data_IF_500145510120
#
_entry.id   IF_500145510120
#
_cell.length_a   1.000
_cell.length_b   1.000
_cell.length_c   1.000
_cell.angle_alpha   90.00
_cell.angle_beta   90.00
_cell.angle_gamma   90.00
#
_symmetry.space_group_name_H-M   'P 1'
#
loop_
_entity.id
_entity.type
_entity.pdbx_description
1 polymer ?
#
# COMPACT_ATOMS: atom_id res chain seq x y z
N UNK A 1 -21.00 27.43 -9.32
CA UNK A 1 -19.90 27.83 -9.13
C UNK A 1 -18.90 27.01 -8.13
N UNK A 2 -19.79 26.84 -6.36
CA UNK A 2 -18.89 25.60 -5.96
C UNK A 2 -19.00 24.56 -6.46
N UNK A 3 -19.86 23.87 -6.86
CA UNK A 3 -19.89 22.38 -7.00
C UNK A 3 -19.30 22.41 -8.83
N UNK A 4 -19.06 23.68 -9.56
CA UNK A 4 -18.50 23.04 -10.50
C UNK A 4 -16.76 23.17 -10.24
N UNK A 5 -16.24 24.23 -8.89
CA UNK A 5 -15.02 23.43 -8.82
C UNK A 5 -14.70 22.31 -8.38
N UNK A 6 -15.71 21.78 -7.72
CA UNK A 6 -15.56 20.51 -7.28
C UNK A 6 -15.44 19.34 -8.62
N UNK A 7 -16.09 19.43 -9.51
CA UNK A 7 -15.63 18.74 -10.64
C UNK A 7 -14.46 18.50 -10.90
N UNK A 8 -13.51 20.12 -10.90
CA UNK A 8 -11.64 20.18 -10.89
C UNK A 8 -11.11 19.04 -10.09
N UNK A 9 -11.69 18.62 -9.63
CA UNK A 9 -11.20 17.32 -8.87
C UNK A 9 -11.07 15.72 -9.94
N UNK A 10 -11.70 16.45 -11.04
CA UNK A 10 -11.80 14.75 -11.83
C UNK A 10 -10.64 15.08 -13.06
N UNK A 11 -10.10 16.17 -12.97
CA UNK A 11 -8.82 16.29 -13.68
C UNK A 11 -7.63 15.42 -13.22
N UNK A 12 -6.77 14.75 -14.22
CA UNK A 12 -5.91 13.83 -13.50
C UNK A 12 -4.39 14.71 -13.02
N UNK A 13 -4.57 15.58 -13.33
CA UNK A 13 -3.19 16.87 -12.76
C UNK A 13 -3.41 16.97 -11.66
N UNK A 14 -4.67 17.60 -11.19
CA UNK A 14 -5.12 18.14 -9.82
C UNK A 14 -5.19 16.72 -8.85
N UNK A 15 -5.71 15.62 -9.15
CA UNK A 15 -6.04 14.44 -8.53
C UNK A 15 -3.92 14.14 -8.04
N UNK A 16 -3.39 13.95 -9.37
CA UNK A 16 -1.92 13.81 -9.00
C UNK A 16 -1.25 14.69 -7.99
N UNK A 17 -1.42 15.77 -7.99
CA UNK A 17 -0.64 16.88 -7.33
C UNK A 17 -1.63 16.81 -5.33
N UNK A 18 -2.48 16.92 -5.85
CA UNK A 18 -3.29 16.60 -4.20
C UNK A 18 -2.58 14.72 -3.39
N UNK A 19 -2.52 14.03 -4.60
CA UNK A 19 -2.08 13.00 -3.98
C UNK A 19 -0.60 12.83 -3.41
N UNK A 20 0.12 13.95 -3.13
CA UNK A 20 1.70 14.00 -2.91
C UNK A 20 1.28 14.60 -1.56
N UNK A 21 0.03 14.97 -1.04
CA UNK A 21 -0.02 15.37 0.41
C UNK A 21 -0.93 14.80 0.92
N UNK A 22 -1.58 13.71 0.80
CA UNK A 22 -2.63 12.55 1.26
C UNK A 22 -1.99 11.69 2.15
N UNK A 23 -2.48 11.42 2.92
CA UNK A 23 -1.78 10.17 3.90
C UNK A 23 -2.17 9.11 3.36
N UNK A 24 -0.79 7.92 3.56
CA UNK A 24 -1.27 6.48 2.85
C UNK A 24 -2.52 5.87 3.33
N UNK A 25 -2.64 6.34 4.81
CA UNK A 25 -4.16 5.85 5.35
C UNK A 25 -4.98 6.47 6.58
N UNK A 26 -5.47 6.11 6.44
CA UNK A 26 -6.81 7.26 7.53
C UNK A 26 -7.06 6.62 8.47
N UNK A 27 -7.77 7.36 10.05
CA UNK A 27 -8.42 6.85 10.80
C UNK A 27 -9.35 6.51 10.89
N UNK A 28 -10.36 7.26 10.08
CA UNK A 28 -11.73 7.08 9.52
C UNK A 28 -11.77 6.35 7.97
N UNK A 29 -12.80 5.83 7.95
CA UNK A 29 -13.23 5.15 6.75
C UNK A 29 -13.53 6.26 6.27
N UNK A 30 -13.04 5.48 4.77
CA UNK A 30 -13.87 6.12 3.57
C UNK A 30 -15.42 5.96 3.19
N UNK A 31 -16.29 6.99 3.39
CA UNK A 31 -17.40 7.12 3.21
C UNK A 31 -17.58 7.86 1.68
N UNK A 32 -18.45 6.50 0.89
CA UNK A 32 -19.16 7.97 -0.54
C UNK A 32 -20.04 8.28 -0.24
N UNK A 33 -20.28 9.27 -1.00
CA UNK A 33 -21.25 10.57 -0.54
C UNK A 33 -21.66 10.56 -2.03
N UNK A 34 -20.86 10.71 -3.34
CA UNK A 34 -20.95 11.30 -4.39
C UNK A 34 -20.61 10.89 -5.71
N UNK A 35 -20.00 10.92 -6.79
CA UNK A 35 -19.33 10.88 -7.94
C UNK A 35 -18.24 11.62 -7.33
N UNK A 36 -17.84 12.60 -6.72
CA UNK A 36 -16.67 13.27 -6.80
C UNK A 36 -15.61 12.90 -5.53
N UNK A 37 -16.74 11.70 -4.64
CA UNK A 37 -15.59 10.49 -3.69
C UNK A 37 -14.77 9.63 -4.35
N UNK A 38 -14.94 9.51 -5.41
CA UNK A 38 -14.27 8.38 -6.21
C UNK A 38 -12.72 9.46 -6.62
N UNK A 39 -12.57 10.79 -7.05
CA UNK A 39 -11.80 11.32 -7.44
C UNK A 39 -10.79 11.75 -6.27
N UNK A 40 -11.21 11.60 -4.58
CA UNK A 40 -10.22 12.09 -3.83
C UNK A 40 -8.68 10.79 -3.96
N UNK A 41 -7.56 12.14 -3.79
CA UNK A 41 -6.46 11.49 -4.23
C UNK A 41 -6.12 9.87 -3.55
N UNK A 42 -6.68 9.48 -2.63
CA UNK A 42 -6.55 8.21 -1.52
C UNK A 42 -6.92 7.26 -2.39
N UNK A 43 -8.09 7.45 -3.30
CA UNK A 43 -8.86 6.62 -4.29
C UNK A 43 -8.13 6.33 -5.77
N UNK A 44 -7.61 7.36 -6.44
CA UNK A 44 -6.65 7.96 -7.28
C UNK A 44 -5.28 6.94 -7.11
N UNK A 45 -4.35 7.39 -5.85
CA UNK A 45 -3.84 6.42 -5.51
C UNK A 45 -3.82 4.91 -5.38
N UNK A 46 -5.06 4.41 -4.83
CA UNK A 46 -4.97 2.87 -4.51
C UNK A 46 -4.86 2.23 -6.20
N UNK A 47 -6.01 3.14 -7.17
CA UNK A 47 -6.48 2.72 -8.63
C UNK A 47 -4.46 2.48 -9.41
N UNK A 48 -4.39 3.67 -9.38
CA UNK A 48 -2.87 3.86 -9.84
C UNK A 48 -2.20 2.81 -9.06
N UNK A 49 -1.71 2.42 -8.04
CA UNK A 49 -0.97 1.91 -7.90
C UNK A 49 -1.21 -0.34 -7.93
N UNK A 50 -2.86 0.25 -7.96
CA UNK A 50 -3.35 -1.16 -8.54
C UNK A 50 -2.92 -1.60 -10.36
N UNK A 51 -2.32 -0.16 -11.07
CA UNK A 51 -2.46 -0.49 -12.49
C UNK A 51 -0.95 -0.83 -12.84
N UNK A 52 -0.01 0.42 -11.89
CA UNK A 52 1.55 0.13 -11.47
C UNK A 52 2.06 -1.08 -11.12
N UNK A 53 1.46 -1.77 -10.30
CA UNK A 53 1.97 -1.90 -9.08
C UNK A 53 1.70 -3.75 -8.67
N UNK A 54 0.75 -3.63 -9.07
CA UNK A 54 0.02 -5.38 -9.14
C UNK A 54 0.90 -6.40 -10.23
N UNK A 55 1.24 -7.13 -9.55
CA UNK A 55 1.70 -8.50 -9.98
C UNK A 55 1.05 -9.85 -10.77
N UNK A 56 -0.18 -10.24 -11.60
CA UNK A 56 -1.04 -11.07 -11.33
C UNK A 56 -0.56 -12.17 -11.78
N UNK A 57 -0.54 -13.33 -10.89
CA UNK A 57 -0.03 -14.99 -10.89
C UNK A 57 -0.36 -15.50 -11.64
N UNK A 58 -1.35 -15.26 -12.35
CA UNK A 58 -2.26 -15.92 -13.76
C UNK A 58 -2.46 -14.83 -14.65
N UNK A 59 -2.77 -15.45 -16.08
CA UNK A 59 -3.34 -14.68 -17.02
C UNK A 59 -4.94 -14.88 -17.03
N UNK A 60 -5.35 -16.01 -16.22
CA UNK A 60 -6.42 -16.30 -16.44
C UNK A 60 -7.38 -15.35 -15.00
N UNK A 61 -8.35 -15.13 -15.63
CA UNK A 61 -8.79 -14.01 -13.41
C UNK A 61 -10.62 -14.01 -13.85
N UNK A 62 -11.11 -14.62 -13.61
CA UNK A 62 -12.58 -14.76 -12.29
C UNK A 62 -12.75 -13.56 -11.87
N UNK A 63 -14.10 -12.65 -12.34
CA UNK A 63 -14.80 -11.56 -11.23
C UNK A 63 -15.52 -12.26 -10.89
N UNK A 64 -15.34 -11.75 -9.32
CA UNK A 64 -16.75 -12.30 -8.50
C UNK A 64 -17.69 -11.32 -8.06
N UNK A 65 -19.02 -11.33 -7.20
CA UNK A 65 -19.67 -10.12 -6.72
C UNK A 65 -19.20 -9.54 -5.45
N UNK A 66 -19.50 -8.70 -4.98
CA UNK A 66 -19.36 -7.89 -4.12
C UNK A 66 -19.96 -8.52 -2.53
N UNK A 67 -19.19 -9.00 -2.22
CA UNK A 67 -19.89 -9.27 -1.04
C UNK A 67 -19.36 -8.64 0.40
N UNK A 68 -20.10 -9.20 1.66
CA UNK A 68 -19.52 -8.06 3.00
C UNK A 68 -18.06 -8.36 3.14
N UNK A 69 -17.13 -7.36 3.04
CA UNK A 69 -15.59 -7.00 3.67
C UNK A 69 -15.33 -7.59 4.72
N UNK A 70 -13.82 -8.44 5.10
CA UNK A 70 -13.48 -8.65 4.14
C UNK A 70 -13.92 -10.19 3.41
N UNK A 71 -13.47 -9.51 1.87
CA UNK A 71 -14.41 -10.80 0.63
C UNK A 71 -13.70 -11.83 1.05
N UNK A 72 -12.48 -12.34 1.71
CA UNK A 72 -11.73 -13.39 1.92
C UNK A 72 -12.61 -14.46 2.79
N UNK A 73 -13.27 -13.71 3.69
CA UNK A 73 -14.19 -14.14 4.36
C UNK A 73 -15.19 -15.73 3.89
N UNK A 74 -15.59 -15.10 2.57
CA UNK A 74 -16.19 -15.79 2.04
C UNK A 74 -15.26 -17.03 0.72
N UNK A 75 -14.68 -15.67 0.26
CA UNK A 75 -14.12 -16.62 -0.95
C UNK A 75 -12.63 -17.43 -1.09
N UNK A 76 -12.00 -17.58 0.51
CA UNK A 76 -10.84 -18.00 0.61
C UNK A 76 -11.28 -19.48 0.02
N UNK A 77 -12.10 -20.19 0.49
CA UNK A 77 -11.70 -21.63 -0.29
C UNK A 77 -12.02 -21.43 -1.52
N UNK A 78 -11.89 -20.52 -2.46
CA UNK A 78 -12.36 -20.54 -3.76
C UNK A 78 -10.81 -20.21 -3.87
N UNK A 79 -10.32 -19.15 -3.83
CA UNK A 79 -9.00 -19.02 -3.64
C UNK A 79 -7.69 -20.03 -3.41
N UNK A 80 -7.88 -20.84 -2.37
CA UNK A 80 -6.93 -21.67 -2.27
C UNK A 80 -6.79 -23.09 -3.11
N UNK A 81 -8.33 -23.11 -3.29
CA UNK A 81 -8.84 -24.01 -4.10
C UNK A 81 -8.13 -24.12 -6.12
N UNK A 82 -8.05 -22.64 -6.13
CA UNK A 82 -7.81 -22.21 -7.61
C UNK A 82 -6.21 -21.98 -7.89
N UNK A 83 -5.58 -21.44 -9.15
CA UNK A 83 -4.80 -21.10 -9.77
C UNK A 83 -5.45 -19.69 -10.73
N UNK A 84 -5.99 -19.79 -10.72
CA UNK A 84 -6.56 -18.52 -11.25
C UNK A 84 -6.62 -16.99 -10.75
N UNK A 85 -6.27 -15.83 -11.28
CA UNK A 85 -6.57 -14.39 -10.67
C UNK A 85 -7.44 -14.50 -9.85
N UNK A 86 -8.38 -14.10 -8.99
CA UNK A 86 -9.66 -13.97 -8.17
C UNK A 86 -9.69 -12.28 -8.28
N UNK A 87 -10.71 -11.38 -8.85
CA UNK A 87 -11.29 -9.95 -8.08
C UNK A 87 -12.44 -10.31 -7.87
N UNK A 88 -12.71 -9.19 -7.16
CA UNK A 88 -13.92 -8.56 -6.70
C UNK A 88 -14.31 -7.67 -7.55
N UNK A 89 -15.68 -7.55 -8.62
CA UNK A 89 -16.18 -6.36 -9.08
C UNK A 89 -16.78 -5.37 -7.57
N UNK A 90 -16.22 -4.28 -7.56
CA UNK A 90 -16.41 -3.22 -6.53
C UNK A 90 -16.69 -1.82 -6.77
N UNK A 91 -17.32 -1.25 -6.19
CA UNK A 91 -17.16 0.40 -6.67
C UNK A 91 -16.36 1.43 -7.26
N UNK A 92 -15.20 0.81 -5.88
CA UNK A 92 -13.79 1.16 -6.10
C UNK A 92 -12.97 0.81 -7.17
N UNK A 93 -13.78 -0.29 -7.49
CA UNK A 93 -12.73 -1.06 -9.49
C UNK A 93 -12.49 -2.55 -8.62
N UNK A 94 -12.08 -3.00 -9.70
CA UNK A 94 -11.45 -4.60 -9.38
C UNK A 94 -10.61 -4.50 -8.25
N UNK A 95 -11.11 -5.52 -7.15
CA UNK A 95 -10.05 -5.67 -6.18
C UNK A 95 -9.31 -6.90 -6.24
N UNK A 96 -8.42 -7.49 -6.28
CA UNK A 96 -7.64 -8.74 -6.11
C UNK A 96 -8.31 -9.37 -4.86
N UNK A 97 -8.36 -10.55 -4.17
CA UNK A 97 -9.20 -10.79 -3.56
C UNK A 97 -8.08 -10.74 -2.08
N UNK A 98 -6.90 -11.15 -2.57
CA UNK A 98 -5.55 -11.05 -0.94
C UNK A 98 -5.77 -9.48 -0.47
N UNK A 99 -5.82 -8.81 -1.26
CA UNK A 99 -5.90 -6.35 -1.26
C UNK A 99 -6.99 -6.68 -0.22
N UNK A 100 -8.55 -7.06 -0.11
CA UNK A 100 -9.74 -6.81 0.62
C UNK A 100 -9.12 -5.92 1.76
N UNK A 101 -8.54 -6.68 2.80
CA UNK A 101 -7.74 -5.83 4.05
C UNK A 101 -7.21 -4.50 4.18
N UNK A 102 -6.54 -4.17 2.78
CA UNK A 102 -5.67 -3.33 2.49
C UNK A 102 -6.51 -1.71 2.34
N UNK A 103 -6.42 -0.96 3.42
CA UNK A 103 -6.78 0.57 2.76
C UNK A 103 -6.62 1.03 1.48
N UNK A 104 -7.82 1.90 0.90
CA UNK A 104 -9.00 2.03 1.53
C UNK A 104 -10.17 1.13 1.33
N UNK A 105 -10.01 -0.04 0.94
CA UNK A 105 -10.71 -1.07 0.30
C UNK A 105 -11.57 -2.34 1.38
N UNK A 106 -11.02 -2.98 2.50
CA UNK A 106 -11.84 -2.49 3.43
C UNK A 106 -12.68 -1.37 4.25
N UNK A 107 -11.70 -0.65 4.72
CA UNK A 107 -12.39 0.59 5.41
C UNK A 107 -12.87 1.65 4.51
N UNK A 108 -13.32 1.07 3.69
CA UNK A 108 -14.68 1.88 2.97
C UNK A 108 -16.29 1.33 2.78
N UNK A 109 -16.74 2.38 2.87
CA UNK A 109 -18.79 2.31 3.21
C UNK A 109 -19.17 2.97 1.73
N UNK A 110 -19.78 2.12 0.69
CA UNK A 110 -20.38 2.56 -0.20
C UNK A 110 -21.66 2.18 -0.16
N UNK A 111 -22.59 2.80 -1.15
CA UNK A 111 -24.29 2.66 -1.17
C UNK A 111 -24.07 1.47 -2.09
N UNK A 112 -25.72 0.16 -1.96
CA UNK A 112 -26.05 -0.90 -2.47
C UNK A 112 -26.06 -0.75 -4.11
N UNK A 113 -26.80 0.91 -4.18
CA UNK A 113 -27.28 0.89 -5.57
C UNK A 113 -26.03 2.37 -5.72
N UNK A 114 -24.89 2.09 -6.82
CA UNK A 114 -24.34 3.40 -7.78
C UNK A 114 -24.59 3.84 -8.89
N UNK A 115 -24.50 5.71 -8.65
CA UNK A 115 -24.47 5.93 -9.82
C UNK A 115 -23.72 5.67 -10.99
N UNK A 116 -24.34 5.83 -12.03
CA UNK A 116 -23.82 5.72 -13.60
C UNK A 116 -22.28 5.69 -13.95
N UNK A 117 -22.08 7.23 -13.58
CA UNK A 117 -20.55 7.45 -13.51
C UNK A 117 -19.27 6.91 -12.61
N UNK A 118 -20.09 6.27 -11.53
CA UNK A 118 -19.23 5.61 -10.50
C UNK A 118 -18.75 3.95 -11.15
N UNK A 119 -19.81 3.57 -11.43
CA UNK A 119 -20.38 2.15 -12.34
C UNK A 119 -19.33 2.35 -13.68
N UNK A 120 -19.31 3.36 -14.83
CA UNK A 120 -18.61 3.53 -15.59
C UNK A 120 -16.74 3.45 -15.12
N UNK A 121 -16.33 4.13 -14.17
CA UNK A 121 -15.00 4.68 -13.75
C UNK A 121 -14.57 2.89 -13.05
N UNK A 122 -15.30 2.70 -12.25
CA UNK A 122 -15.36 0.83 -12.17
C UNK A 122 -14.43 0.00 -12.99
N UNK A 123 -15.70 -0.14 -14.33
CA UNK A 123 -15.48 -0.48 -15.58
C UNK A 123 -14.51 -0.09 -16.62
N UNK A 124 -14.30 0.78 -16.78
CA UNK A 124 -12.89 1.89 -16.91
C UNK A 124 -12.02 1.03 -16.65
N UNK A 125 -11.70 1.42 -15.34
CA UNK A 125 -10.50 0.57 -14.63
C UNK A 125 -9.76 -0.87 -14.82
N UNK A 126 -11.53 -1.68 -15.17
CA UNK A 126 -11.12 -2.94 -15.29
C UNK A 126 -10.62 -3.34 -16.36
N UNK A 127 -11.19 -2.37 -17.54
CA UNK A 127 -10.52 -3.02 -18.60
C UNK A 127 -9.21 -2.76 -18.97
N UNK A 128 -8.46 -1.33 -18.46
CA UNK A 128 -7.41 -0.82 -18.05
C UNK A 128 -6.81 -1.60 -17.26
N UNK A 129 -6.79 -2.58 -16.67
CA UNK A 129 -6.26 -3.78 -16.03
C UNK A 129 -6.27 -4.83 -16.68
N UNK A 130 -6.79 -5.30 -16.87
CA UNK A 130 -7.41 -6.45 -17.99
C UNK A 130 -6.08 -6.21 -19.42
N UNK A 131 -6.09 -4.96 -19.56
CA UNK A 131 -5.34 -4.49 -21.23
C UNK A 131 -4.08 -4.30 -20.62
N UNK A 132 -3.68 -4.13 -19.45
CA UNK A 132 -2.21 -3.63 -18.83
C UNK A 132 -1.67 -5.21 -18.37
N UNK A 133 -1.90 -5.78 -18.21
CA UNK A 133 -1.33 -7.09 -17.76
C UNK A 133 -1.76 -8.03 -18.75
N UNK A 134 -2.69 -7.93 -19.81
CA UNK A 134 -2.58 -9.33 -20.49
C UNK A 134 -3.78 -10.70 -20.16
N UNK A 135 -4.48 -9.92 -19.25
CA UNK A 135 -5.68 -10.78 -18.08
C UNK A 135 -6.75 -11.04 -19.13
N UNK A 136 -7.32 -12.65 -19.01
CA UNK A 136 -8.05 -13.42 -19.62
C UNK A 136 -9.41 -13.60 -18.73
N UNK A 137 -10.30 -13.21 -18.93
CA UNK A 137 -11.18 -13.34 -17.85
C UNK A 137 -12.20 -14.93 -18.23
N UNK A 138 -12.36 -15.56 -17.28
CA UNK A 138 -12.97 -16.64 -17.57
C UNK A 138 -13.72 -16.68 -16.70
N UNK A 139 -14.97 -17.82 -16.68
CA UNK A 139 -16.51 -17.74 -15.81
C UNK A 139 -16.05 -18.57 -14.61
N UNK A 140 -15.01 -19.31 -14.18
CA UNK A 140 -14.76 -20.27 -13.60
C UNK A 140 -13.28 -20.75 -13.16
N UNK A 141 -13.16 -20.14 -11.91
CA UNK A 141 -11.79 -20.52 -11.77
C UNK A 141 -10.82 -21.96 -12.09
N UNK A 142 -9.66 -21.81 -12.07
CA UNK A 142 -8.89 -23.13 -12.76
C UNK A 142 -8.37 -24.01 -11.72
N UNK A 143 -9.08 -25.24 -11.48
CA UNK A 143 -8.08 -25.94 -10.28
C UNK A 143 -7.11 -25.79 -9.70
N UNK A 144 -6.05 -25.61 -8.85
CA UNK A 144 -5.18 -25.01 -8.22
C UNK A 144 -5.04 -25.15 -6.75
N UNK A 145 -3.99 -25.00 -6.71
CA UNK A 145 -3.62 -24.53 -4.52
C UNK A 145 -2.57 -23.60 -4.41
N UNK A 146 -2.79 -22.78 -3.58
CA UNK A 146 -2.55 -21.08 -3.46
C UNK A 146 -2.44 -20.95 -1.88
N UNK A 147 -2.26 -20.72 -1.44
CA UNK A 147 -2.06 -19.83 0.18
C UNK A 147 -2.48 -18.66 -0.24
N UNK A 148 -3.62 -17.85 0.73
CA UNK A 148 -4.12 -16.52 0.51
C UNK A 148 -3.36 -15.87 1.66
N UNK A 149 -3.09 -16.35 2.46
CA UNK A 149 -2.40 -15.54 3.54
C UNK A 149 -1.19 -15.03 3.11
N UNK A 150 -0.12 -15.83 2.27
CA UNK A 150 0.83 -15.61 1.52
C UNK A 150 0.75 -14.82 0.32
N UNK A 151 0.07 -14.92 -0.27
CA UNK A 151 -0.29 -13.71 -1.47
C UNK A 151 -0.85 -12.62 -0.99
N UNK A 152 -1.59 -12.56 -0.13
CA UNK A 152 -2.47 -11.09 0.50
C UNK A 152 -0.87 -10.47 1.32
N UNK A 153 -0.03 -11.36 1.87
CA UNK A 153 1.40 -10.37 2.23
C UNK A 153 2.60 -10.35 0.89
N UNK A 154 2.51 -10.77 -0.24
CA UNK A 154 3.23 -10.67 -1.45
C UNK A 154 2.28 -9.47 -2.23
N UNK A 155 1.10 -9.06 -2.51
CA UNK A 155 0.80 -8.14 -3.33
C UNK A 155 -0.02 -7.15 -2.27
N UNK A 156 0.36 -7.07 -0.92
CA UNK A 156 0.49 -5.71 -0.12
C UNK A 156 1.55 -5.05 -0.30
N UNK A 157 2.53 -5.74 0.11
CA UNK A 157 4.12 -5.81 -0.23
C UNK A 157 4.57 -4.56 -1.28
N UNK A 158 4.06 -5.42 -2.58
CA UNK A 158 4.08 -4.72 -3.85
C UNK A 158 3.29 -3.47 -4.49
N UNK A 159 2.20 -3.64 -3.64
CA UNK A 159 0.91 -2.19 -3.73
C UNK A 159 2.05 -1.05 -2.34
N UNK A 160 2.51 -1.79 -1.30
CA UNK A 160 3.15 -0.75 -0.65
C UNK A 160 4.68 -0.30 -1.02
N UNK A 161 5.58 -0.77 -1.26
CA UNK A 161 6.62 -0.86 -1.65
C UNK A 161 7.25 -1.27 -2.74
N UNK A 162 6.33 -0.64 -4.07
CA UNK A 162 6.63 -0.79 -5.84
C UNK A 162 6.73 -2.61 -6.18
N UNK A 163 6.73 -2.60 -7.14
CA UNK A 163 6.21 -3.93 -7.80
C UNK A 163 7.60 -4.75 -8.12
N UNK A 164 7.84 -6.36 -7.22
CA UNK A 164 8.30 -7.11 -7.53
C UNK A 164 8.98 -6.93 -6.33
N UNK A 165 8.71 -6.21 -5.43
CA UNK A 165 9.60 -6.07 -4.23
C UNK A 165 9.29 -7.39 -3.20
N UNK A 166 8.03 -7.74 -3.28
CA UNK A 166 7.92 -9.07 -2.08
C UNK A 166 8.62 -10.44 -2.91
N UNK A 167 9.34 -10.15 -4.08
CA UNK A 167 10.10 -11.55 -4.15
C UNK A 167 11.38 -11.57 -3.77
N UNK A 168 11.86 -10.29 -3.30
CA UNK A 168 12.78 -10.17 -2.58
C UNK A 168 12.67 -10.29 -0.71
N UNK A 169 11.51 -9.64 -0.40
CA UNK A 169 11.28 -9.70 1.10
C UNK A 169 11.00 -10.80 1.37
N UNK A 170 10.38 -12.04 0.23
CA UNK A 170 9.92 -13.54 0.99
C UNK A 170 10.57 -14.00 0.21
N UNK A 171 12.00 -13.87 0.41
CA UNK A 171 13.35 -15.05 -0.11
C UNK A 171 13.54 -15.78 0.66
N UNK A 172 12.78 -17.01 1.12
CA UNK A 172 13.33 -17.89 2.16
C UNK A 172 12.16 -18.50 2.81
N UNK A 173 12.72 -19.03 4.49
CA UNK A 173 11.48 -19.66 5.07
C UNK A 173 10.75 -18.43 5.18
N UNK A 174 9.66 -18.48 5.27
CA UNK A 174 8.36 -17.79 5.59
C UNK A 174 7.74 -18.91 7.13
N UNK A 175 7.71 -17.55 8.13
CA UNK A 175 7.20 -17.81 9.29
C UNK A 175 5.68 -16.75 9.73
N UNK A 176 4.21 -16.78 10.00
CA UNK A 176 3.58 -16.00 10.35
C UNK A 176 2.96 -15.84 11.96
N UNK A 177 2.93 -14.95 12.40
CA UNK A 177 2.64 -14.94 13.50
C UNK A 177 0.79 -14.17 13.29
N UNK A 178 -0.35 -15.25 13.92
CA UNK A 178 -1.25 -14.48 13.60
C UNK A 178 -2.27 -14.99 14.88
N UNK A 179 -2.69 -13.56 14.81
CA UNK A 179 -4.25 -13.49 15.91
C UNK A 179 -4.73 -14.40 16.24
N UNK A 180 -5.18 -15.22 17.54
CA UNK A 180 -5.69 -16.46 17.93
C UNK A 180 -6.99 -16.49 17.87
N UNK A 181 -7.65 -15.12 18.12
CA UNK A 181 -9.15 -14.74 17.92
C UNK A 181 -9.74 -14.33 16.31
N UNK A 182 -8.76 -13.79 15.81
CA UNK A 182 -9.15 -13.44 14.46
C UNK A 182 -8.58 -13.75 13.15
N UNK A 183 -7.42 -14.69 13.18
CA UNK A 183 -7.20 -15.12 12.39
C UNK A 183 -6.28 -14.26 11.13
N UNK A 184 -6.00 -12.82 11.95
CA UNK A 184 -5.59 -11.77 10.64
C UNK A 184 -4.18 -12.11 10.85
N UNK A 185 -3.15 -12.16 10.27
CA UNK A 185 -1.61 -11.90 9.94
C UNK A 185 -1.34 -10.68 10.78
N UNK A 186 -0.03 -10.68 11.67
CA UNK A 186 0.52 -9.77 12.38
C UNK A 186 1.65 -9.90 12.59
N UNK A 187 2.38 -10.53 12.74
CA UNK A 187 4.04 -10.57 11.97
C UNK A 187 4.35 -11.75 10.96
N UNK A 188 5.37 -11.49 10.02
CA UNK A 188 6.00 -11.93 8.83
C UNK A 188 7.59 -12.33 9.16
N UNK A 189 7.86 -12.96 9.19
CA UNK A 189 9.62 -13.89 9.73
C UNK A 189 10.26 -14.15 8.88
N UNK A 190 11.31 -13.52 8.26
CA UNK A 190 12.31 -14.57 7.07
C UNK A 190 13.23 -15.03 7.89
N UNK A 191 13.49 -16.10 7.62
CA UNK A 191 14.50 -17.39 8.28
C UNK A 191 14.72 -17.06 9.92
N UNK A 192 13.54 -17.13 10.64
CA UNK A 192 13.67 -16.87 11.49
C UNK A 192 13.44 -15.19 11.93
N UNK A 193 13.86 -14.43 11.55
CA UNK A 193 14.00 -12.99 11.79
C UNK A 193 12.82 -11.88 11.75
N UNK A 194 12.61 -10.99 12.50
CA UNK A 194 10.89 -10.01 12.02
C UNK A 194 11.23 -9.02 11.04
N UNK A 195 10.69 -9.53 10.11
CA UNK A 195 11.03 -8.22 8.60
C UNK A 195 9.84 -7.28 8.41
N UNK A 196 8.61 -7.97 9.29
CA UNK A 196 7.07 -6.89 8.49
C UNK A 196 6.33 -7.37 10.00
N UNK A 197 5.24 -5.95 10.71
CA UNK A 197 4.36 -6.14 11.29
C UNK A 197 3.27 -5.76 10.30
N UNK A 198 1.83 -6.54 10.16
CA UNK A 198 0.57 -6.47 9.75
C UNK A 198 0.18 -5.68 10.35
N UNK A 199 -0.56 -3.94 9.99
CA UNK A 199 -1.17 -3.36 10.91
C UNK A 199 -3.03 -3.67 10.44
N UNK A 200 -3.74 -3.82 11.97
CA UNK A 200 -4.37 -4.23 12.06
C UNK A 200 -5.80 -3.56 11.32
N UNK A 201 -5.78 -2.19 11.41
CA UNK A 201 -6.80 -1.26 11.30
C UNK A 201 -6.63 -0.50 9.75
N UNK A 202 -5.61 -0.48 9.02
CA UNK A 202 -5.33 -0.37 7.38
C UNK A 202 -4.56 -1.30 6.93
N UNK A 203 -4.48 -2.37 7.43
CA UNK A 203 -3.86 -3.81 6.78
C UNK A 203 -2.28 -3.26 5.43
N UNK A 204 -1.66 -2.44 5.92
CA UNK A 204 -0.29 -2.02 5.63
C UNK A 204 0.88 -2.47 6.40
N UNK A 205 1.79 -2.81 5.96
CA UNK A 205 2.90 -3.07 6.90
C UNK A 205 3.50 -2.06 7.58
N UNK A 206 4.08 -2.41 8.96
CA UNK A 206 5.30 -1.77 9.93
C UNK A 206 6.59 -2.21 9.54
N UNK A 207 7.38 -1.59 8.78
CA UNK A 207 8.77 -2.15 8.21
C UNK A 207 9.46 -2.05 9.62
N UNK A 208 10.18 -3.46 9.53
CA UNK A 208 11.20 -3.93 10.88
C UNK A 208 12.74 -3.79 10.02
N UNK A 209 13.83 -3.56 11.27
CA UNK A 209 15.11 -3.23 10.30
C UNK A 209 15.69 -4.47 10.47
N UNK A 210 14.86 -5.19 10.25
CA UNK A 210 16.13 -6.96 9.36
C UNK A 210 15.15 -6.87 7.74
N UNK A 211 13.91 -6.52 7.41
CA UNK A 211 13.21 -5.90 6.30
C UNK A 211 13.79 -4.77 6.13
N UNK A 212 13.99 -3.93 6.84
CA UNK A 212 14.26 -2.23 5.49
C UNK A 212 16.58 -2.75 5.50
N UNK A 213 16.87 -3.71 6.28
CA UNK A 213 18.28 -3.83 5.42
C UNK A 213 17.75 -4.59 4.27
N UNK A 214 17.01 -5.64 3.93
CA UNK A 214 16.72 -6.14 2.67
C UNK A 214 16.38 -4.78 1.74
N UNK A 215 15.56 -4.01 1.87
CA UNK A 215 15.15 -2.61 1.08
C UNK A 215 16.06 -1.75 0.54
N UNK A 216 16.83 -1.85 1.49
CA UNK A 216 17.81 -0.90 1.59
C UNK A 216 18.86 -1.65 0.68
N UNK A 217 19.39 -2.57 0.55
CA UNK A 217 20.07 -3.20 -0.10
C UNK A 217 19.45 -3.33 -1.63
N UNK A 218 17.80 -3.70 -2.10
CA UNK A 218 17.58 -4.21 -2.98
C UNK A 218 17.39 -2.51 -4.03
N UNK A 219 16.97 -1.62 -3.26
CA UNK A 219 16.65 0.01 -4.25
C UNK A 219 17.98 0.58 -3.85
N UNK A 220 18.29 1.22 -5.04
CA UNK A 220 19.17 2.44 -4.70
C UNK A 220 18.63 3.63 -4.91
N UNK A 221 19.25 4.30 -3.85
CA UNK A 221 18.76 5.74 -3.60
C UNK A 221 18.31 6.88 -4.83
N UNK A 222 18.12 7.71 -4.81
CA UNK A 222 17.08 7.87 -3.36
C UNK A 222 16.08 6.76 -2.57
N UNK A 223 15.28 5.90 -3.22
CA UNK A 223 14.60 4.89 -2.90
C UNK A 223 14.24 4.78 -1.70
N UNK A 224 13.08 5.17 -0.98
CA UNK A 224 12.55 5.11 0.11
C UNK A 224 13.16 6.01 1.52
N UNK A 225 14.49 6.34 1.16
CA UNK A 225 15.26 6.78 1.94
C UNK A 225 14.83 8.57 2.38
N UNK A 226 14.97 8.75 3.79
CA UNK A 226 15.51 9.83 4.05
C UNK A 226 16.66 10.60 4.86
N UNK A 227 17.34 11.43 3.90
CA UNK A 227 18.72 11.81 3.91
C UNK A 227 19.09 12.90 5.30
N UNK A 228 19.36 12.61 6.26
CA UNK A 228 19.66 13.21 7.73
C UNK A 228 20.91 13.86 7.74
N UNK A 229 21.26 14.67 7.92
CA UNK A 229 22.31 15.61 8.78
C UNK A 229 23.26 14.85 9.81
N UNK A 230 24.36 15.28 9.94
CA UNK A 230 25.14 13.97 10.43
C UNK A 230 24.93 14.83 11.78
N UNK A 231 24.94 15.80 12.15
CA UNK A 231 24.56 16.04 13.77
C UNK A 231 23.23 15.16 14.61
N UNK A 232 22.24 14.64 13.56
CA UNK A 232 21.01 14.52 14.00
C UNK A 232 21.01 12.88 14.28
N UNK A 233 22.67 12.17 13.21
CA UNK A 233 22.32 10.92 13.37
C UNK A 233 22.63 9.93 15.29
N UNK A 234 23.25 10.61 15.64
CA UNK A 234 23.43 10.19 17.33
C UNK A 234 21.88 10.21 17.97
N UNK A 235 21.18 11.44 18.13
CA UNK A 235 19.82 11.22 18.01
C UNK A 235 19.11 9.90 18.23
N UNK A 236 19.02 9.85 16.83
CA UNK A 236 18.20 8.91 15.94
C UNK A 236 19.05 7.36 16.73
N UNK A 237 20.14 7.43 16.51
CA UNK A 237 20.62 6.18 17.18
C UNK A 237 20.01 5.95 18.28
N UNK A 238 19.66 6.86 19.16
CA UNK A 238 18.97 7.17 20.34
C UNK A 238 17.25 6.60 20.15
N UNK A 239 17.01 6.52 19.28
CA UNK A 239 15.51 6.21 19.04
C UNK A 239 14.92 7.52 18.58
N UNK A 240 15.51 8.67 18.61
CA UNK A 240 15.25 9.97 18.80
C UNK A 240 13.99 10.03 17.54
N UNK A 241 13.40 10.81 17.11
CA UNK A 241 12.52 11.34 15.70
C UNK A 241 13.23 12.02 14.94
N UNK A 242 13.29 11.94 13.49
CA UNK A 242 14.18 12.96 12.85
C UNK A 242 12.81 14.33 12.66
N UNK A 243 13.48 15.58 12.73
CA UNK A 243 12.59 17.24 12.95
C UNK A 243 13.25 17.30 11.37
N UNK A 244 12.40 18.00 10.89
CA UNK A 244 12.21 18.55 9.29
C UNK A 244 13.93 19.36 9.09
N UNK A 245 14.24 20.28 10.04
CA UNK A 245 15.72 21.05 9.97
C UNK A 245 16.61 20.00 9.54
N UNK A 246 16.61 18.80 10.11
CA UNK A 246 17.69 18.06 10.24
C UNK A 246 17.73 17.18 8.97
N UNK A 247 16.49 17.37 8.01
CA UNK A 247 16.31 16.16 6.61
C UNK A 247 17.00 17.19 5.64
N UNK A 248 18.66 16.81 4.96
CA UNK A 248 18.46 16.99 3.62
C UNK A 248 18.09 16.98 2.45
N UNK A 249 17.65 15.72 2.30
CA UNK A 249 16.94 15.35 1.40
C UNK A 249 15.98 13.66 1.56
N UNK A 250 14.84 14.07 1.06
CA UNK A 250 14.35 12.38 0.64
C UNK A 250 13.88 11.90 -0.70
N UNK A 251 13.07 10.48 -0.81
CA UNK A 251 12.80 10.15 -2.13
C UNK A 251 11.29 10.73 -2.15
N UNK A 252 11.12 12.10 -3.41
CA UNK A 252 10.25 12.22 -3.92
C UNK A 252 8.53 11.96 -3.97
N UNK A 253 8.71 10.04 -3.87
CA UNK A 253 7.52 9.18 -3.79
C UNK A 253 7.44 8.50 -3.08
N UNK A 254 7.68 8.94 -1.29
CA UNK A 254 7.52 9.09 -0.19
C UNK A 254 6.58 10.42 -0.11
N UNK A 255 5.33 9.49 0.72
CA UNK A 255 4.24 10.37 1.30
C UNK A 255 3.84 10.27 3.01
N UNK A 256 3.52 11.02 3.46
CA UNK A 256 2.99 11.10 4.35
C UNK A 256 2.14 9.58 4.61
N UNK A 257 2.62 9.03 6.11
CA UNK A 257 2.58 7.97 6.70
C UNK A 257 3.09 6.47 6.34
N UNK A 258 3.82 6.64 4.92
CA UNK A 258 4.90 5.64 4.44
C UNK A 258 5.84 5.22 5.21
N UNK A 259 6.38 3.90 5.45
CA UNK A 259 7.35 3.59 5.88
C UNK A 259 8.43 4.02 5.30
N UNK A 260 9.80 4.42 5.75
CA UNK A 260 10.90 4.94 5.22
C UNK A 260 12.32 4.35 5.92
N UNK A 261 13.27 4.40 4.69
CA UNK A 261 14.82 4.53 5.53
C UNK A 261 15.43 6.08 5.89
N UNK A 262 15.92 5.92 7.10
CA UNK A 262 16.71 7.02 7.50
C UNK A 262 18.07 6.79 7.37
N UNK A 263 18.54 7.46 6.60
CA UNK A 263 20.51 7.34 5.66
C UNK A 263 20.99 8.78 6.41
N UNK A 264 22.24 8.12 6.47
CA UNK A 264 23.27 9.31 6.48
C UNK A 264 23.32 9.93 5.27
N UNK A 265 24.25 11.01 4.57
CA UNK A 265 25.11 11.25 3.80
C UNK A 265 25.26 10.15 2.74
N UNK A 266 26.16 9.50 3.11
CA UNK A 266 26.59 8.41 2.08
C UNK A 266 25.67 7.20 2.27
N UNK A 267 24.58 6.88 2.32
CA UNK A 267 23.14 6.18 2.59
C UNK A 267 23.32 5.15 3.77
N UNK A 268 24.41 5.34 5.01
CA UNK A 268 24.63 4.11 5.48
C UNK A 268 23.08 4.45 6.19
N UNK A 269 22.21 2.86 6.54
CA UNK A 269 21.18 2.83 7.19
C UNK A 269 21.57 3.20 8.42
N UNK A 270 20.51 4.03 9.31
CA UNK A 270 20.66 4.68 10.66
C UNK A 270 19.77 3.74 11.10
N UNK A 271 17.88 3.70 10.84
CA UNK A 271 16.88 3.64 11.50
C UNK A 271 15.87 3.32 10.24
N UNK A 272 14.85 2.64 10.75
CA UNK A 272 13.76 2.73 9.67
C UNK A 272 12.59 3.24 10.50
N UNK A 273 12.00 4.39 10.12
CA UNK A 273 10.98 5.21 10.21
C UNK A 273 9.48 5.12 9.52
N UNK A 274 8.30 6.11 9.99
CA UNK A 274 7.21 6.26 9.43
C UNK A 274 7.05 7.94 9.16
N UNK A 275 7.14 8.20 7.95
CA UNK A 275 6.79 9.97 7.35
C UNK A 275 5.85 10.15 7.76
N UNK A 276 5.55 11.77 8.07
CA UNK A 276 4.56 12.42 9.04
C UNK A 276 4.54 13.46 7.49
N UNK A 277 5.44 13.71 6.81
CA UNK A 277 5.05 14.82 6.06
C UNK A 277 6.15 13.97 4.47
N UNK A 278 5.50 15.03 3.38
CA UNK A 278 5.73 14.47 1.80
C UNK A 278 7.66 15.25 1.90
N UNK A 279 8.14 14.98 0.93
CA UNK A 279 9.30 15.56 0.33
C UNK A 279 9.44 17.18 0.50
N UNK A 280 8.26 18.03 -0.52
CA UNK A 280 8.25 19.32 -0.38
C UNK A 280 7.96 19.98 0.89
N UNK A 281 7.35 19.21 2.01
CA UNK A 281 6.91 19.56 3.54
C UNK A 281 8.15 19.38 4.18
N UNK A 282 9.20 18.31 3.98
CA UNK A 282 10.16 18.23 4.64
C UNK A 282 11.78 18.71 4.22
N UNK A 283 11.19 19.68 3.34
CA UNK A 283 12.62 20.64 2.68
C UNK A 283 12.09 21.88 3.15
N UNK A 284 10.73 22.25 3.37
CA UNK A 284 10.20 23.80 3.21
C UNK A 284 10.54 23.83 4.99
N UNK A 285 10.13 22.92 5.43
CA UNK A 285 9.95 23.46 7.18
C UNK A 285 10.83 22.88 8.06
N UNK A 286 11.47 24.51 8.71
CA UNK A 286 12.22 24.70 9.76
C UNK A 286 12.11 23.76 11.31
N UNK A 287 10.77 23.44 11.09
CA UNK A 287 10.34 22.80 12.92
C UNK A 287 9.65 21.65 12.51
N UNK A 288 9.16 20.79 13.24
CA UNK A 288 8.30 19.37 13.19
C UNK A 288 9.04 18.33 13.00
N UNK A 289 8.72 17.51 13.61
CA UNK A 289 9.00 15.98 13.16
C UNK A 289 8.71 15.52 11.43
N UNK A 290 9.58 15.31 11.01
CA UNK A 290 9.26 14.87 9.39
C UNK A 290 9.10 13.17 9.69
N UNK A 291 9.99 12.47 10.73
CA UNK A 291 10.11 10.98 10.25
C UNK A 291 9.71 10.75 12.08
N UNK A 292 8.86 9.62 12.49
CA UNK A 292 8.75 8.96 13.55
C UNK A 292 9.72 8.03 13.60
N UNK A 293 10.54 7.95 14.42
CA UNK A 293 11.86 6.71 14.16
C UNK A 293 10.78 5.66 15.04
N UNK A 294 10.98 4.37 14.21
CA UNK A 294 10.02 3.02 14.81
C UNK A 294 11.40 2.32 15.32
N UNK A 295 12.70 2.23 14.80
CA UNK A 295 13.02 0.61 15.34
C UNK A 295 14.92 1.35 14.61
N UNK A 296 15.84 1.13 15.37
CA UNK A 296 17.57 1.66 15.32
C UNK A 296 18.43 0.73 14.24
N UNK A 297 19.06 0.83 13.70
CA UNK A 297 19.95 -0.16 13.32
C UNK A 297 21.35 -0.25 14.17
N UNK A 298 21.67 -1.66 14.67
CA UNK A 298 22.00 -2.22 16.42
C UNK A 298 23.68 -2.13 15.82
#
# INVERSE_FOLDING_TARGET
MLMDALRELRDERIKEWLERFENLSKRSALFYRNTHTLHRPVIYRYQRRLLERYVPRSREVVFMEEVEKPYGKVYRKVWEGSSSEILVDSPIGPVPLPLDEMYPVAQSVFPRSMDEESKSSAEELKRKLLKRFGMKPIKRPRKGKRDLDIDRIRYTLDMQFGRGVSDVLLDGEIDLVKSKTTGKIRNVYLDGRHILSMRAHDGFFTLKIEGARILHNFYSPPRFRVIIEDEAIDFVRKGRNVFSRFVVDCDSRLRPFDECLIVSKDDDLIAVGRTLLNREEMLAFEYGVAVKTREVLK
#
